data_IF_630827192319
#
_entry.id   IF_630827192319
#
_cell.length_a   1.000
_cell.length_b   1.000
_cell.length_c   1.000
_cell.angle_alpha   90.00
_cell.angle_beta   90.00
_cell.angle_gamma   90.00
#
_symmetry.space_group_name_H-M   'P 1'
#
loop_
_entity.id
_entity.type
_entity.pdbx_description
1 polymer ?
#
# COMPACT_ATOMS: atom_id res chain seq x y z
N UNK A 1 8.94 4.84 3.88
CA UNK A 1 9.81 4.66 2.79
C UNK A 1 10.46 5.85 2.46
N UNK A 2 9.78 6.62 2.18
CA UNK A 2 10.73 8.43 1.49
C UNK A 2 11.27 8.88 2.63
N UNK A 3 11.25 8.61 4.05
CA UNK A 3 12.37 9.27 5.24
C UNK A 3 13.74 8.04 5.79
N UNK A 4 13.52 7.03 4.39
CA UNK A 4 14.72 5.81 5.05
C UNK A 4 15.52 6.38 3.96
N UNK A 5 16.92 6.84 5.15
CA UNK A 5 18.47 6.87 4.43
C UNK A 5 18.89 5.85 3.64
N UNK A 6 19.02 5.85 2.30
CA UNK A 6 19.54 4.43 1.56
C UNK A 6 20.92 4.80 1.06
N UNK A 7 21.23 5.66 1.72
CA UNK A 7 23.49 5.80 1.55
C UNK A 7 23.22 5.30 3.07
N UNK A 8 22.83 5.31 4.33
CA UNK A 8 22.73 4.76 5.57
C UNK A 8 22.60 3.29 5.32
N UNK A 9 21.28 2.81 5.07
CA UNK A 9 20.80 2.19 5.58
C UNK A 9 20.27 1.40 3.68
N UNK A 10 20.92 0.34 3.13
CA UNK A 10 20.96 -0.23 1.76
C UNK A 10 20.41 -1.47 1.66
N UNK A 11 19.38 -2.08 2.35
CA UNK A 11 18.86 -3.37 2.29
C UNK A 11 19.03 -3.66 0.56
N UNK A 12 18.68 -5.15 0.43
CA UNK A 12 19.06 -5.55 -0.73
C UNK A 12 17.24 -5.64 -1.42
N UNK A 13 16.45 -6.03 -0.04
CA UNK A 13 15.06 -6.46 -0.47
C UNK A 13 14.31 -5.69 0.73
N UNK A 14 13.24 -4.91 -0.27
CA UNK A 14 12.25 -4.64 0.79
C UNK A 14 10.89 -5.33 0.50
N UNK A 15 10.47 -5.58 2.04
CA UNK A 15 8.91 -5.70 2.46
C UNK A 15 8.38 -4.52 2.62
N UNK A 16 7.09 -4.38 2.39
CA UNK A 16 6.47 -3.21 1.94
C UNK A 16 5.03 -3.54 2.45
N UNK A 17 4.24 -3.66 3.49
CA UNK A 17 2.57 -3.65 3.72
C UNK A 17 2.13 -2.33 2.54
N UNK A 18 1.12 -2.83 1.71
CA UNK A 18 0.14 -2.20 0.93
C UNK A 18 -1.29 -2.84 1.28
N UNK A 19 -1.78 -1.06 0.95
CA UNK A 19 -3.60 -1.18 0.95
C UNK A 19 -3.99 -1.70 0.22
N UNK A 20 -4.65 -2.81 -0.41
CA UNK A 20 -5.21 -4.07 -1.15
C UNK A 20 -6.52 -2.93 -1.35
N UNK A 21 -7.08 -2.56 -0.58
CA UNK A 21 -8.08 -1.80 -1.40
C UNK A 21 -7.89 -0.57 -2.00
N UNK A 22 -7.33 0.29 -1.82
CA UNK A 22 -6.36 1.25 -2.99
C UNK A 22 -6.22 0.51 -4.27
N UNK A 23 -5.98 -0.65 -4.84
CA UNK A 23 -6.05 -1.17 -6.10
C UNK A 23 -4.65 -1.16 -6.31
N UNK A 24 -4.22 -1.41 -7.84
CA UNK A 24 -2.97 -1.68 -8.31
C UNK A 24 -2.27 -0.24 -9.31
N UNK A 25 -3.47 0.49 -9.37
CA UNK A 25 -3.01 1.41 -10.90
C UNK A 25 -3.04 2.92 -10.43
N UNK A 26 -3.92 3.54 -9.27
CA UNK A 26 -3.75 4.72 -8.44
C UNK A 26 -2.68 4.83 -7.53
N UNK A 27 -1.56 5.94 -7.69
CA UNK A 27 -0.54 6.35 -7.05
C UNK A 27 -1.12 6.89 -5.55
N UNK A 28 -1.74 6.20 -4.63
CA UNK A 28 -2.29 7.04 -3.45
C UNK A 28 -1.94 6.85 -2.06
N UNK A 29 -1.91 6.99 -1.26
CA UNK A 29 -1.74 6.89 0.36
C UNK A 29 -2.19 7.89 1.02
N UNK A 30 -2.89 7.35 2.45
CA UNK A 30 -3.53 8.07 3.14
C UNK A 30 -2.45 9.33 3.71
N UNK A 31 -2.87 10.37 3.74
CA UNK A 31 -2.52 11.66 4.13
C UNK A 31 -1.51 11.30 5.55
N UNK A 32 -0.24 12.02 5.14
CA UNK A 32 0.81 11.78 6.30
C UNK A 32 0.50 12.33 7.83
N UNK A 33 0.56 11.37 8.90
CA UNK A 33 -0.13 12.09 10.01
C UNK A 33 1.05 11.05 11.06
N UNK A 34 1.81 11.93 11.78
CA UNK A 34 2.71 11.47 12.81
C UNK A 34 1.80 11.25 13.82
N UNK A 35 0.94 11.14 14.49
CA UNK A 35 -0.19 9.71 15.22
C UNK A 35 -1.31 9.20 14.98
N UNK A 36 -0.82 9.07 13.62
CA UNK A 36 -1.50 8.09 12.87
C UNK A 36 -2.53 6.58 13.33
N UNK A 37 -3.39 6.65 13.81
CA UNK A 37 -3.99 5.34 14.47
C UNK A 37 -4.63 4.99 13.01
N UNK A 38 -4.79 3.66 12.59
CA UNK A 38 -5.86 3.33 11.89
C UNK A 38 -7.53 3.06 12.02
N UNK A 39 -7.82 2.58 13.29
CA UNK A 39 -9.12 2.88 14.25
C UNK A 39 -9.15 3.93 14.66
N UNK A 40 -8.09 5.06 15.14
CA UNK A 40 -8.93 6.20 15.20
C UNK A 40 -9.33 7.14 14.04
N UNK A 41 -8.55 6.77 13.06
CA UNK A 41 -9.17 7.37 11.66
C UNK A 41 -10.32 6.97 10.88
N UNK A 42 -10.46 5.73 10.97
CA UNK A 42 -11.95 4.96 10.68
C UNK A 42 -11.92 3.75 11.05
N UNK A 43 -13.38 3.85 12.16
CA UNK A 43 -13.77 2.57 13.14
C UNK A 43 -13.40 1.70 12.25
N UNK A 44 -13.61 0.92 10.63
CA UNK A 44 -13.85 0.00 9.86
C UNK A 44 -11.77 -1.03 10.04
N UNK A 45 -11.11 0.18 10.19
CA UNK A 45 -9.95 -0.22 10.75
C UNK A 45 -9.09 -0.56 8.98
N UNK A 46 -10.05 -0.32 8.05
CA UNK A 46 -9.60 -0.60 6.73
C UNK A 46 -8.68 1.21 5.83
N UNK A 47 -8.79 2.23 6.31
CA UNK A 47 -8.15 3.38 5.88
C UNK A 47 -7.12 3.37 6.43
N UNK A 48 -6.01 2.81 5.71
CA UNK A 48 -4.30 2.43 6.38
C UNK A 48 -3.57 3.44 4.81
N UNK A 49 -2.79 3.34 5.43
CA UNK A 49 -0.63 2.94 4.29
C UNK A 49 -1.01 3.44 2.90
N UNK A 50 -0.20 3.36 1.97
CA UNK A 50 -0.41 3.17 0.59
C UNK A 50 -0.90 1.63 -0.52
N UNK A 51 -1.00 2.55 -1.33
CA UNK A 51 -1.48 1.81 -2.43
C UNK A 51 -0.21 0.70 -3.23
N UNK A 52 -0.36 0.27 -3.72
CA UNK A 52 0.95 -0.81 -4.51
C UNK A 52 1.73 -0.08 -5.66
N UNK A 53 0.80 0.50 -6.52
CA UNK A 53 1.53 1.57 -7.58
C UNK A 53 2.51 2.68 -6.66
N UNK A 54 2.16 3.49 -5.31
CA UNK A 54 2.73 4.30 -4.78
C UNK A 54 3.91 4.02 -4.04
N UNK A 55 4.06 2.99 -3.74
CA UNK A 55 4.87 2.46 -3.02
C UNK A 55 6.06 1.72 -4.11
N UNK A 56 5.77 1.32 -5.65
CA UNK A 56 6.17 0.84 -6.56
C UNK A 56 6.68 2.40 -7.08
N UNK A 57 6.25 3.23 -7.36
CA UNK A 57 6.79 5.10 -7.82
C UNK A 57 7.95 5.33 -6.74
N UNK A 58 7.85 5.21 -5.47
CA UNK A 58 8.56 5.31 -4.63
C UNK A 58 9.97 4.64 -4.04
N UNK A 59 9.88 3.07 -4.57
CA UNK A 59 10.70 2.23 -4.88
C UNK A 59 11.60 2.49 -5.74
N UNK A 60 11.24 2.35 -7.31
CA UNK A 60 11.79 3.01 -8.30
C UNK A 60 12.70 3.86 -8.36
N UNK A 61 12.35 5.11 -7.66
CA UNK A 61 13.35 6.51 -6.83
C UNK A 61 14.17 5.68 -5.92
N UNK A 62 14.15 5.27 -5.32
CA UNK A 62 15.16 4.89 -4.71
C UNK A 62 15.99 3.52 -5.42
N UNK A 63 16.08 2.99 -6.13
CA UNK A 63 17.01 2.32 -6.80
C UNK A 63 16.52 0.28 -6.70
N UNK A 64 15.33 0.22 -6.51
CA UNK A 64 14.69 -0.68 -6.15
C UNK A 64 13.40 -1.33 -7.52
N UNK A 65 13.10 -2.59 -7.83
CA UNK A 65 11.96 -2.59 -8.39
C UNK A 65 11.09 -3.80 -7.60
N UNK A 66 9.55 -3.64 -8.40
CA UNK A 66 9.27 -4.65 -7.91
C UNK A 66 8.96 -6.16 -8.50
N UNK A 67 9.16 -7.06 -7.59
CA UNK A 67 9.31 -8.86 -7.96
C UNK A 67 7.62 -9.32 -8.03
N UNK A 68 6.63 -8.88 -6.88
CA UNK A 68 5.16 -9.88 -6.80
C UNK A 68 4.87 -9.17 -5.35
N UNK A 69 3.85 -10.07 -5.34
CA UNK A 69 3.25 -9.81 -3.90
C UNK A 69 3.35 -11.19 -2.86
N UNK A 70 3.17 -11.01 -1.96
CA UNK A 70 2.41 -12.54 -1.32
C UNK A 70 1.05 -13.44 -1.50
N UNK A 71 1.00 -14.44 -1.51
CA UNK A 71 -0.42 -14.91 -1.52
C UNK A 71 -1.53 -14.38 -0.31
N UNK A 72 -1.20 -13.46 0.55
CA UNK A 72 -2.24 -13.15 1.63
C UNK A 72 -2.56 -11.70 0.58
N UNK A 73 -2.05 -11.15 0.01
CA UNK A 73 -2.13 -9.72 -0.80
C UNK A 73 -2.21 -8.63 0.29
N UNK A 74 -1.14 -8.78 0.78
CA UNK A 74 -1.08 -7.50 1.95
C UNK A 74 0.42 -7.20 2.07
N UNK A 75 1.63 -8.04 1.41
CA UNK A 75 2.96 -7.88 1.68
C UNK A 75 3.39 -7.35 -0.17
N UNK A 76 4.36 -6.40 -0.47
CA UNK A 76 4.82 -6.19 -1.86
C UNK A 76 6.23 -6.52 -1.51
N UNK A 77 6.89 -7.23 -2.45
CA UNK A 77 8.24 -7.21 -2.30
C UNK A 77 8.91 -6.62 -3.68
N UNK A 78 10.21 -5.92 -3.20
CA UNK A 78 11.05 -5.32 -4.09
C UNK A 78 12.56 -5.46 -3.42
N UNK A 79 13.32 -5.19 -5.04
CA UNK A 79 14.49 -6.05 -5.04
C UNK A 79 15.32 -4.72 -5.49
N UNK A 80 16.87 -4.43 -5.06
CA UNK A 80 17.53 -3.69 -5.99
C UNK A 80 17.90 -3.90 -7.27
N UNK A 81 18.17 -2.89 -8.04
CA UNK A 81 18.15 -2.69 -9.38
C UNK A 81 19.54 -3.76 -10.65
N UNK A 82 20.08 -4.05 -9.58
CA UNK A 82 21.76 -4.82 -9.46
C UNK A 82 21.25 -6.36 -9.47
N UNK A 83 20.44 -6.77 -9.12
CA UNK A 83 19.63 -7.97 -9.61
C UNK A 83 18.54 -7.96 -10.62
N UNK A 84 18.81 -7.06 -11.28
CA UNK A 84 17.67 -7.54 -13.04
C UNK A 84 17.75 -8.43 -13.90
N UNK A 85 19.40 -8.99 -13.76
CA UNK A 85 19.40 -10.09 -14.97
C UNK A 85 19.11 -11.31 -14.31
N UNK A 86 18.60 -11.44 -12.80
CA UNK A 86 18.82 -12.56 -12.12
C UNK A 86 17.56 -12.69 -11.92
N UNK A 87 16.25 -11.76 -11.68
CA UNK A 87 15.05 -11.69 -11.37
C UNK A 87 14.38 -10.56 -12.17
N UNK A 88 13.19 -10.78 -12.51
CA UNK A 88 12.36 -9.91 -13.85
C UNK A 88 11.42 -9.22 -12.84
N UNK A 89 11.64 -7.84 -12.99
CA UNK A 89 10.29 -7.35 -12.74
C UNK A 89 9.14 -7.41 -12.84
N UNK A 90 8.11 -6.83 -12.18
CA UNK A 90 6.27 -7.44 -12.50
C UNK A 90 6.43 -5.53 -12.42
N UNK A 91 5.36 -5.82 -13.33
CA UNK A 91 4.34 -4.17 -13.08
C UNK A 91 3.35 -4.75 -11.77
N UNK A 92 2.59 -3.43 -11.66
CA UNK A 92 1.90 -3.60 -10.19
C UNK A 92 0.87 -3.54 -10.41
N UNK A 93 0.11 -3.73 -11.69
CA UNK A 93 -1.11 -4.46 -12.21
C UNK A 93 -0.95 -5.71 -12.69
N UNK A 94 0.13 -6.36 -12.89
CA UNK A 94 0.72 -7.81 -12.91
C UNK A 94 0.60 -8.83 -11.79
N UNK A 95 1.38 -8.31 -11.11
CA UNK A 95 1.53 -8.49 -9.62
C UNK A 95 0.85 -8.12 -8.36
N UNK A 96 -0.11 -7.75 -8.65
CA UNK A 96 -1.02 -7.38 -7.49
C UNK A 96 -1.99 -8.50 -7.18
N UNK A 97 -2.22 -8.65 -6.04
CA UNK A 97 -3.10 -9.66 -4.97
C UNK A 97 -3.98 -8.77 -4.22
N UNK A 98 -5.19 -9.06 -4.51
CA UNK A 98 -6.08 -8.24 -3.55
C UNK A 98 -6.14 -9.34 -1.81
N UNK A 99 -5.86 -8.57 -1.07
CA UNK A 99 -5.84 -9.34 0.46
C UNK A 99 -7.21 -9.96 0.35
N UNK A 100 -6.92 -11.34 0.96
CA UNK A 100 -7.59 -12.90 1.44
C UNK A 100 -8.64 -11.77 2.61
N UNK A 101 -8.27 -11.66 3.74
CA UNK A 101 -9.36 -11.37 4.92
C UNK A 101 -8.33 -10.03 5.48
N UNK A 102 -8.96 -9.04 6.19
CA UNK A 102 -8.66 -8.20 6.94
C UNK A 102 -9.56 -8.24 7.64
N UNK A 103 -9.65 -7.88 9.67
CA UNK A 103 -10.38 -7.78 10.45
C UNK A 103 -10.89 -6.25 10.01
N UNK A 104 -12.38 -6.31 10.40
CA UNK A 104 -12.85 -4.52 10.06
C UNK A 104 -14.27 -4.46 10.67
N UNK A 105 -13.97 -3.57 11.20
CA UNK A 105 -15.12 -3.38 12.70
C UNK A 105 -16.20 -2.48 11.42
N UNK A 106 -17.70 -2.27 12.51
CA UNK A 106 -18.51 -1.30 12.33
C UNK A 106 -18.17 -0.28 13.51
N UNK A 107 -18.92 1.29 13.30
CA UNK A 107 -18.92 1.91 14.49
C UNK A 107 -18.89 1.27 16.21
N UNK A 108 -19.48 0.23 16.37
CA UNK A 108 -19.44 0.13 17.74
C UNK A 108 -18.57 -1.02 18.32
N UNK A 109 -17.50 -1.01 17.33
CA UNK A 109 -16.28 -2.22 17.51
C UNK A 109 -16.51 -3.18 17.14
N UNK A 110 -17.78 -4.11 16.99
CA UNK A 110 -17.88 -5.24 16.54
C UNK A 110 -16.91 -6.08 15.39
N UNK A 111 -16.55 -6.90 14.85
CA UNK A 111 -15.77 -7.64 14.07
C UNK A 111 -17.11 -7.91 13.16
N UNK A 112 -16.68 -7.26 11.82
CA UNK A 112 -17.80 -7.66 10.65
C UNK A 112 -16.83 -8.47 9.76
N UNK A 113 -17.07 -9.19 8.90
CA UNK A 113 -16.61 -10.28 7.95
C UNK A 113 -17.37 -9.82 6.38
N UNK A 114 -17.08 -8.91 6.06
CA UNK A 114 -17.35 -7.81 4.79
C UNK A 114 -16.62 -8.45 3.64
N UNK A 115 -17.28 -8.25 2.78
CA UNK A 115 -16.50 -8.82 1.39
C UNK A 115 -15.87 -7.27 0.77
N UNK A 116 -14.95 -7.52 0.17
CA UNK A 116 -14.02 -6.81 -0.69
C UNK A 116 -14.70 -5.60 -1.03
N UNK A 117 -15.77 -5.33 -1.90
CA UNK A 117 -16.07 -4.21 -1.95
C UNK A 117 -17.58 -3.45 -1.19
N UNK A 118 -17.46 -4.12 0.40
CA UNK A 118 -17.82 -3.51 1.28
C UNK A 118 -16.95 -3.01 2.22
N UNK A 119 -15.58 -3.73 2.00
CA UNK A 119 -14.25 -2.52 2.64
C UNK A 119 -13.88 -1.48 1.84
N UNK A 120 -14.25 -1.54 0.71
CA UNK A 120 -13.59 -0.49 -0.20
C UNK A 120 -14.86 0.36 -0.26
N UNK A 121 -16.18 0.15 0.04
CA UNK A 121 -16.91 1.11 0.48
C UNK A 121 -17.10 2.25 1.67
N UNK A 122 -16.57 1.18 2.34
CA UNK A 122 -16.46 2.21 3.81
C UNK A 122 -15.99 3.57 3.99
N UNK A 123 -14.79 3.55 2.97
CA UNK A 123 -13.67 4.06 3.05
C UNK A 123 -13.61 4.99 1.69
N UNK A 124 -14.40 5.03 0.68
CA UNK A 124 -15.01 6.00 -0.10
C UNK A 124 -15.25 7.09 0.76
N UNK A 125 -14.57 8.47 -0.50
CA UNK A 125 -14.71 9.64 -0.09
C UNK A 125 -14.50 9.80 0.99
N UNK A 126 -13.21 9.01 1.45
CA UNK A 126 -12.30 9.52 2.21
C UNK A 126 -11.09 10.49 1.64
N UNK A 127 -10.30 11.39 2.41
CA UNK A 127 -9.46 11.93 1.27
C UNK A 127 -7.86 11.02 1.78
N UNK A 128 -7.63 11.31 0.46
CA UNK A 128 -6.24 10.21 -0.21
C UNK A 128 -5.18 11.14 -0.67
N UNK A 129 -4.13 11.47 -0.53
CA UNK A 129 -2.83 11.65 -1.14
C UNK A 129 -2.24 11.12 -2.32
N UNK A 130 -2.70 11.84 -3.84
CA UNK A 130 -1.90 11.36 -4.53
C UNK A 130 -0.36 12.17 -4.99
N UNK A 131 0.33 10.73 -4.81
CA UNK A 131 1.81 11.12 -5.05
C UNK A 131 2.49 11.22 -6.67
N UNK A 132 1.55 11.23 -7.21
CA UNK A 132 1.71 11.82 -8.58
C UNK A 132 1.28 13.67 -8.54
N UNK A 133 0.27 13.63 -8.19
CA UNK A 133 -0.04 15.38 -8.39
C UNK A 133 0.02 15.55 -7.16
N UNK A 134 0.13 15.13 -5.91
CA UNK A 134 0.59 15.62 -4.79
C UNK A 134 -0.10 16.77 -4.31
N UNK A 135 -1.55 16.13 -4.25
CA UNK A 135 -2.63 16.66 -3.82
C UNK A 135 -3.61 15.55 -3.05
N UNK A 136 -3.85 16.55 -2.51
CA UNK A 136 -4.99 15.23 -1.38
C UNK A 136 -6.44 15.92 -2.36
N UNK A 137 -6.74 14.11 -2.42
CA UNK A 137 -8.12 14.37 -3.65
C UNK A 137 -9.30 13.03 -2.83
N UNK A 138 -10.34 12.59 -3.39
CA UNK A 138 -11.24 11.63 -2.50
C UNK A 138 -10.85 10.17 -2.72
N UNK A 139 -10.87 9.11 -2.12
CA UNK A 139 -10.62 7.85 -2.37
C UNK A 139 -12.12 7.39 -3.31
#
# INVERSE_FOLDING_TARGET
LKAIDMEKYSPDILILEYNSNFGAERQITIPYDPLFSCIDKHHSGQYFGASLAALNSIAIKKGYYFIGCNSAGNNAYFIKNKYQSDIKPVSPTEGYISAKSRDERDPEGNLLFSSRENSIEAIRGLPVFNVLTNKVENF
#
